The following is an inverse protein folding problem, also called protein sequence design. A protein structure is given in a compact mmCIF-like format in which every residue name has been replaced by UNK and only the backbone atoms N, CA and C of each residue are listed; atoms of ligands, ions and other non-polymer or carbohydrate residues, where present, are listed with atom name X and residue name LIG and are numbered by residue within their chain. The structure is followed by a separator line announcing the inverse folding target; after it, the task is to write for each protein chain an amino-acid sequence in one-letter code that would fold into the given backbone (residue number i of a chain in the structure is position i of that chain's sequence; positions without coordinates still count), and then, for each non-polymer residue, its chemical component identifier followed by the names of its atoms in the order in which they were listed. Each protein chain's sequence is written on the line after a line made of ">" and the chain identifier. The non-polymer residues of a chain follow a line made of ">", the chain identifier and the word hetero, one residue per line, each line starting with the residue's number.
data_IF_776593258709
#
_entry.id   IF_776593258709
#
_cell.length_a   1.000
_cell.length_b   1.000
_cell.length_c   1.000
_cell.angle_alpha   90.00
_cell.angle_beta   90.00
_cell.angle_gamma   90.00
#
_symmetry.space_group_name_H-M   'P 1'
#
loop_
_entity.id
_entity.type
_entity.pdbx_description
1 polymer ?
#
# COMPACT_ATOMS: atom_id res chain seq x y z
N UNK A 1 -12.85 -1.69 11.73
CA UNK A 1 -11.68 -2.68 11.97
C UNK A 1 -9.96 -1.62 12.15
N UNK A 2 -9.50 -2.05 12.91
CA UNK A 2 -8.10 -1.80 13.29
C UNK A 2 -6.75 -2.78 12.20
N UNK A 3 -6.43 -2.13 11.56
CA UNK A 3 -5.22 -2.95 10.95
C UNK A 3 -3.90 -2.26 11.63
N UNK A 4 -3.20 -3.06 11.48
CA UNK A 4 -1.64 -2.50 11.66
C UNK A 4 -1.00 -2.89 10.16
N UNK A 5 -0.39 -2.05 9.58
CA UNK A 5 0.74 -1.66 8.47
C UNK A 5 2.53 -1.52 8.59
N UNK A 6 3.00 -2.60 9.22
CA UNK A 6 4.35 -2.62 9.26
C UNK A 6 5.30 -1.85 9.02
N UNK A 7 6.39 -0.70 9.17
CA UNK A 7 7.44 -0.58 8.46
C UNK A 7 8.24 -1.59 8.40
N UNK A 8 9.30 -1.23 7.34
CA UNK A 8 10.19 -2.29 7.30
C UNK A 8 11.69 -1.63 7.36
N UNK A 9 12.72 -2.37 7.11
CA UNK A 9 14.37 -1.58 6.91
C UNK A 9 14.77 -2.88 6.19
N UNK A 10 15.91 -2.43 5.49
CA UNK A 10 16.22 -3.39 4.34
C UNK A 10 17.96 -3.35 5.46
N UNK A 11 17.95 -4.45 6.33
CA UNK A 11 19.40 -4.66 7.04
C UNK A 11 20.48 -4.85 6.05
N UNK A 12 20.15 -5.35 4.85
CA UNK A 12 21.43 -5.71 3.62
C UNK A 12 20.83 -4.90 2.50
N UNK A 13 21.77 -4.32 1.75
CA UNK A 13 20.83 -3.48 0.45
C UNK A 13 22.43 -4.05 -0.68
N UNK A 14 22.34 -4.44 -1.56
CA UNK A 14 23.36 -4.69 -2.50
C UNK A 14 22.73 -3.72 -4.15
N UNK A 15 23.33 -3.34 -4.63
CA UNK A 15 22.79 -2.48 -6.14
C UNK A 15 23.35 -2.74 -7.21
N UNK A 16 23.20 -3.94 -8.34
CA UNK A 16 23.77 -3.98 -9.27
C UNK A 16 23.44 -3.12 -10.23
N UNK A 17 24.58 -3.87 -11.06
CA UNK A 17 24.61 -2.52 -12.68
C UNK A 17 23.22 -2.43 -13.47
N UNK A 18 23.08 -0.92 -13.79
CA UNK A 18 21.52 -1.30 -14.69
C UNK A 18 21.64 -2.20 -15.80
N UNK A 19 20.22 -2.60 -15.78
CA UNK A 19 20.06 -3.54 -17.06
C UNK A 19 19.24 -2.97 -18.08
N UNK A 20 19.32 -3.47 -19.14
CA UNK A 20 18.66 -2.89 -20.71
C UNK A 20 17.81 -1.81 -20.42
N UNK A 21 16.44 -2.06 -19.72
CA UNK A 21 15.59 -1.14 -19.25
C UNK A 21 16.10 0.25 -18.46
N UNK A 22 17.74 0.19 -18.18
CA UNK A 22 17.75 1.33 -17.06
C UNK A 22 17.72 0.81 -15.45
N UNK A 23 17.02 -0.27 -15.07
CA UNK A 23 16.82 -0.61 -14.05
C UNK A 23 17.78 -1.25 -13.17
N UNK A 24 18.03 -1.07 -11.74
CA UNK A 24 19.14 -1.89 -11.08
C UNK A 24 18.53 -3.00 -10.31
N UNK A 25 19.09 -3.82 -10.43
CA UNK A 25 18.87 -5.17 -9.95
C UNK A 25 19.62 -5.30 -8.47
N UNK A 26 18.23 -5.55 -7.46
CA UNK A 26 18.95 -5.24 -5.87
C UNK A 26 18.74 -6.93 -5.33
N UNK A 27 20.05 -6.82 -4.38
CA UNK A 27 19.79 -8.26 -3.67
C UNK A 27 19.33 -7.22 -2.11
N UNK A 28 18.61 -7.81 -1.27
CA UNK A 28 18.33 -7.10 -0.07
C UNK A 28 17.25 -8.22 0.28
N UNK A 29 17.54 -8.07 1.94
CA UNK A 29 17.15 -8.42 3.32
C UNK A 29 15.91 -7.15 3.05
N UNK A 30 14.78 -7.74 3.20
CA UNK A 30 13.64 -6.92 3.82
C UNK A 30 13.29 -7.58 5.41
N UNK A 31 13.43 -6.53 6.22
CA UNK A 31 12.60 -7.16 7.88
C UNK A 31 11.53 -6.28 7.97
N UNK A 32 10.31 -6.62 8.51
CA UNK A 32 9.72 -6.08 8.92
C UNK A 32 9.98 -5.51 10.86
N UNK A 33 9.45 -3.95 11.06
CA UNK A 33 9.93 -3.50 12.55
C UNK A 33 8.71 -3.52 13.43
N UNK A 34 8.81 -3.29 14.51
CA UNK A 34 7.90 -3.25 15.57
C UNK A 34 7.30 -1.29 15.38
N UNK A 35 7.51 -0.62 14.12
CA UNK A 35 6.81 0.35 14.04
C UNK A 35 6.33 0.03 13.11
N UNK A 36 5.09 0.75 12.83
CA UNK A 36 4.03 0.58 12.36
C UNK A 36 2.67 2.08 12.32
N UNK A 37 1.88 2.16 11.12
CA UNK A 37 0.99 2.85 11.07
C UNK A 37 -0.43 2.00 11.34
N UNK A 38 -0.95 2.97 12.65
CA UNK A 38 -2.52 1.93 12.55
C UNK A 38 -3.30 2.58 11.87
N UNK A 39 -4.33 1.71 10.74
CA UNK A 39 -5.28 1.81 10.30
C UNK A 39 -6.99 1.46 10.68
N UNK A 40 -7.69 2.75 11.11
CA UNK A 40 -9.00 1.81 11.22
C UNK A 40 -9.63 2.28 10.18
N UNK A 41 -10.75 1.35 10.14
CA UNK A 41 -11.72 1.23 8.83
C UNK A 41 -12.87 1.11 9.14
N UNK A 42 -13.38 1.72 9.02
CA UNK A 42 -15.34 1.83 8.77
C UNK A 42 -16.13 1.75 7.99
N UNK A 43 -16.71 1.00 7.71
CA UNK A 43 -17.68 0.64 6.83
C UNK A 43 -19.05 1.33 7.12
N UNK A 44 -19.35 2.13 6.50
CA UNK A 44 -20.71 3.18 6.62
C UNK A 44 -21.66 3.17 5.00
N UNK A 45 -23.02 3.47 5.27
CA UNK A 45 -23.72 3.41 3.75
C UNK A 45 -23.41 4.81 3.13
N UNK A 46 -22.84 4.91 1.98
CA UNK A 46 -22.31 5.84 0.76
C UNK A 46 -21.44 5.50 -0.45
N UNK A 47 -21.43 6.30 -1.16
CA UNK A 47 -19.66 5.82 -2.50
C UNK A 47 -19.15 6.89 -2.04
N UNK A 48 -17.72 5.95 -2.42
CA UNK A 48 -16.36 6.34 -1.90
C UNK A 48 -15.60 6.04 -0.65
N UNK A 49 -14.36 6.71 -0.82
CA UNK A 49 -13.33 6.15 0.54
C UNK A 49 -13.07 7.19 0.65
N UNK A 50 -13.39 7.48 1.88
CA UNK A 50 -12.57 9.18 3.02
C UNK A 50 -11.55 8.50 3.51
N UNK A 51 -10.23 9.22 3.42
CA UNK A 51 -9.84 9.75 4.61
C UNK A 51 -9.38 10.30 5.51
N UNK A 52 -9.36 10.22 7.07
CA UNK A 52 -9.66 11.18 8.12
C UNK A 52 -8.74 10.47 8.66
N UNK A 53 -8.47 11.88 9.82
CA UNK A 53 -6.85 12.32 10.55
C UNK A 53 -5.72 12.50 9.59
N UNK A 54 -5.59 12.25 8.75
CA UNK A 54 -3.92 12.87 7.97
C UNK A 54 -4.76 12.97 6.96
N UNK A 55 -4.30 14.83 6.36
CA UNK A 55 -3.73 14.87 4.87
C UNK A 55 -3.76 14.04 4.03
N UNK A 56 -4.13 13.89 3.37
CA UNK A 56 -3.60 12.57 2.53
C UNK A 56 -3.45 13.22 0.99
N UNK A 57 -2.76 12.51 0.08
CA UNK A 57 -3.64 13.08 -1.61
C UNK A 57 -4.33 12.01 -1.88
N UNK A 58 -5.83 12.64 -2.37
CA UNK A 58 -6.71 11.79 -3.16
C UNK A 58 -5.82 10.56 -3.64
N UNK A 59 -5.33 10.87 -4.58
CA UNK A 59 -4.67 9.56 -5.68
C UNK A 59 -3.67 9.12 -4.50
N UNK A 60 -3.68 8.05 -4.42
CA UNK A 60 -2.66 7.53 -2.77
C UNK A 60 -2.83 6.16 -3.06
N UNK A 61 -1.57 5.37 -2.47
CA UNK A 61 -1.36 3.76 -2.80
C UNK A 61 -2.61 2.49 -2.46
N UNK A 62 -3.23 3.30 -1.27
CA UNK A 62 -4.43 2.75 -0.52
C UNK A 62 -5.44 2.98 -1.98
N UNK A 63 -5.78 3.89 -2.71
CA UNK A 63 -6.67 4.14 -3.34
C UNK A 63 -6.28 3.39 -4.99
N UNK A 64 -5.14 3.19 -5.33
CA UNK A 64 -4.70 2.47 -6.57
C UNK A 64 -4.93 1.22 -6.04
N UNK A 65 -4.67 0.60 -4.61
CA UNK A 65 -4.89 -0.81 -4.73
C UNK A 65 -6.27 -1.61 -3.78
N UNK A 66 -7.37 -0.48 -4.09
CA UNK A 66 -8.53 -0.66 -4.07
C UNK A 66 -8.92 -1.02 -5.53
N UNK A 67 -8.65 0.08 -6.48
CA UNK A 67 -8.82 0.01 -7.60
C UNK A 67 -8.36 -1.27 -8.52
N UNK A 68 -7.02 -1.89 -8.26
CA UNK A 68 -6.73 -2.77 -8.58
C UNK A 68 -7.35 -4.08 -8.36
N UNK A 69 -7.49 -3.86 -6.72
CA UNK A 69 -8.34 -5.12 -5.93
C UNK A 69 -9.75 -5.21 -6.70
N UNK A 70 -10.84 -4.87 -7.09
CA UNK A 70 -11.87 -4.49 -8.06
C UNK A 70 -11.83 -4.92 -8.82
N UNK A 71 -11.05 -4.41 -9.80
CA UNK A 71 -10.49 -5.12 -10.77
C UNK A 71 -9.92 -6.36 -11.54
N UNK A 72 -8.98 -6.98 -10.36
CA UNK A 72 -9.06 -8.21 -10.12
C UNK A 72 -10.11 -9.35 -9.45
N UNK A 73 -10.90 -9.30 -8.62
CA UNK A 73 -11.68 -9.37 -7.95
C UNK A 73 -13.26 -8.79 -7.87
N UNK A 74 -14.02 -9.09 -9.03
CA UNK A 74 -14.91 -8.46 -9.64
C UNK A 74 -16.38 -8.76 -8.50
N UNK A 75 -15.86 -9.77 -7.59
CA UNK A 75 -16.92 -10.22 -6.56
C UNK A 75 -16.95 -9.90 -5.18
N UNK A 76 -16.01 -9.20 -5.23
CA UNK A 76 -15.61 -7.82 -4.11
C UNK A 76 -16.56 -6.78 -4.39
N UNK A 77 -17.77 -6.47 -2.76
CA UNK A 77 -18.10 -5.66 -2.98
C UNK A 77 -17.23 -4.01 -3.14
N UNK A 78 -17.72 -3.65 -3.98
CA UNK A 78 -17.01 -2.36 -4.54
C UNK A 78 -17.36 -0.95 -3.77
N UNK A 79 -16.41 -0.29 -3.65
CA UNK A 79 -16.47 1.06 -3.63
C UNK A 79 -16.24 1.82 -4.46
N UNK A 80 -16.81 3.08 -4.65
CA UNK A 80 -16.03 4.06 -5.69
C UNK A 80 -14.50 4.47 -5.07
N UNK A 81 -13.39 5.04 -5.77
CA UNK A 81 -12.15 5.26 -5.47
C UNK A 81 -11.52 6.19 -6.11
#
# INVERSE_FOLDING_TARGET
>A
MTLLAPAKINPFLAVGPPDERGYHPLRTIFQAVGLYDEIEIEIEPGEGVEFVGQAVPAENTVTKALRLAYELRPDLPHVSV
#
